data_IF_449755905897
#
_entry.id   IF_449755905897
#
_cell.length_a   1.000
_cell.length_b   1.000
_cell.length_c   1.000
_cell.angle_alpha   90.00
_cell.angle_beta   90.00
_cell.angle_gamma   90.00
#
_symmetry.space_group_name_H-M   'P 1'
#
loop_
_entity.id
_entity.type
_entity.pdbx_description
1 polymer ?
#
# COMPACT_ATOMS: atom_id res chain seq x y z
N UNK A 1 12.23 -8.53 21.25
CA UNK A 1 10.76 -8.56 20.64
C UNK A 1 11.28 -6.98 20.74
N UNK A 2 11.60 -6.20 19.61
CA UNK A 2 11.86 -4.67 19.49
C UNK A 2 10.49 -4.12 19.08
N UNK A 3 9.95 -3.41 20.20
CA UNK A 3 8.58 -2.59 19.68
C UNK A 3 9.38 -1.27 18.89
N UNK A 4 9.09 -1.05 17.02
CA UNK A 4 9.31 -0.16 16.39
C UNK A 4 7.83 0.42 16.23
N UNK A 5 7.89 1.40 17.43
CA UNK A 5 6.50 2.31 17.45
C UNK A 5 7.25 4.04 17.61
N UNK A 6 7.98 4.17 17.86
CA UNK A 6 8.74 5.28 18.87
C UNK A 6 8.76 6.36 18.07
N UNK A 7 9.08 6.60 16.54
CA UNK A 7 9.23 7.58 15.92
C UNK A 7 8.59 8.53 15.41
N UNK A 8 7.37 8.65 15.43
CA UNK A 8 6.80 9.83 15.41
C UNK A 8 5.01 9.76 16.71
N UNK A 9 5.95 10.32 17.89
CA UNK A 9 5.11 10.59 18.70
C UNK A 9 3.98 11.90 18.43
N UNK A 10 2.94 12.72 18.00
CA UNK A 10 2.26 14.17 18.25
C UNK A 10 2.48 14.44 19.58
N UNK A 11 4.07 15.14 19.63
CA UNK A 11 3.88 15.71 20.82
C UNK A 11 4.15 15.49 22.22
N UNK A 12 3.78 16.12 23.01
CA UNK A 12 3.59 15.89 24.77
C UNK A 12 2.14 15.12 24.50
N UNK A 13 2.05 14.06 24.64
CA UNK A 13 0.10 13.42 25.33
C UNK A 13 -0.21 13.00 23.91
N UNK A 14 -0.25 13.18 22.27
CA UNK A 14 -0.79 12.75 21.23
C UNK A 14 -0.13 11.47 21.11
N UNK A 15 -1.53 10.68 20.78
CA UNK A 15 -1.96 9.26 20.31
C UNK A 15 -1.87 9.38 19.14
N UNK A 16 -1.21 7.98 18.40
CA UNK A 16 -1.33 7.90 17.23
C UNK A 16 -2.95 7.02 16.78
N UNK A 17 -3.77 7.71 16.14
CA UNK A 17 -5.25 7.25 15.41
C UNK A 17 -5.37 6.07 14.64
N UNK A 18 -4.67 6.39 13.32
CA UNK A 18 -4.54 5.71 12.40
C UNK A 18 -3.30 5.62 11.65
N UNK A 19 -2.93 4.81 11.07
CA UNK A 19 -1.61 4.37 10.43
C UNK A 19 -1.82 3.64 8.80
N UNK A 20 -1.65 4.65 7.73
CA UNK A 20 -2.30 3.64 6.14
C UNK A 20 -0.98 4.01 5.51
N UNK A 21 -0.04 2.81 5.48
CA UNK A 21 1.36 3.82 4.69
C UNK A 21 0.98 3.53 2.91
N UNK A 22 1.66 4.46 2.48
CA UNK A 22 1.06 4.53 1.18
C UNK A 22 3.03 4.59 0.50
N UNK A 23 3.31 3.95 -0.79
CA UNK A 23 4.45 4.50 -1.71
C UNK A 23 4.16 4.60 -3.27
N UNK A 24 3.93 5.46 -3.36
CA UNK A 24 4.18 5.44 -5.00
C UNK A 24 5.21 5.77 -5.61
N UNK A 25 5.62 4.88 -7.05
CA UNK A 25 7.31 4.47 -7.39
C UNK A 25 6.84 5.18 -8.85
N UNK A 26 7.71 5.55 -9.35
CA UNK A 26 8.29 5.84 -10.81
C UNK A 26 8.22 4.10 -11.50
N UNK A 27 8.17 3.89 -12.52
CA UNK A 27 8.51 2.61 -13.10
C UNK A 27 9.57 2.83 -14.02
N UNK A 28 9.76 4.36 -14.32
CA UNK A 28 10.39 4.44 -15.90
C UNK A 28 11.05 6.02 -15.45
N UNK A 29 12.00 6.72 -15.97
CA UNK A 29 12.46 8.04 -15.53
C UNK A 29 12.04 9.00 -15.79
N UNK A 30 10.73 9.27 -16.75
CA UNK A 30 9.66 9.83 -17.41
C UNK A 30 8.82 10.12 -16.15
N UNK A 31 9.13 9.24 -14.83
CA UNK A 31 7.99 9.39 -14.52
C UNK A 31 6.26 8.86 -14.78
N UNK A 32 5.91 9.11 -15.91
CA UNK A 32 4.54 8.49 -16.45
C UNK A 32 4.02 7.13 -16.20
N UNK A 33 4.67 6.21 -16.27
CA UNK A 33 4.49 4.56 -15.93
C UNK A 33 5.14 4.86 -14.04
N UNK A 34 3.88 4.88 -13.53
CA UNK A 34 3.98 4.66 -11.94
C UNK A 34 2.80 3.41 -11.68
N UNK A 35 3.94 2.99 -10.23
CA UNK A 35 2.76 1.76 -9.04
C UNK A 35 2.75 2.55 -7.76
N UNK A 36 1.60 2.33 -7.40
CA UNK A 36 1.11 2.81 -6.29
C UNK A 36 1.11 1.31 -5.14
N UNK A 37 1.23 1.53 -3.94
CA UNK A 37 1.17 0.33 -2.85
C UNK A 37 0.51 1.03 -1.75
N UNK A 38 -0.73 0.47 -1.35
CA UNK A 38 -1.35 1.42 -0.17
C UNK A 38 -1.71 0.40 0.43
N UNK A 39 -1.57 0.84 1.85
CA UNK A 39 -2.51 -0.42 3.01
C UNK A 39 -3.60 0.34 3.87
N UNK A 40 -4.54 -0.10 3.78
CA UNK A 40 -5.64 0.41 4.58
C UNK A 40 -6.12 -0.77 5.86
N UNK A 41 -5.99 -0.43 7.43
CA UNK A 41 -6.05 -0.77 8.08
C UNK A 41 -7.43 -0.15 8.95
N UNK A 42 -8.68 0.44 8.31
CA UNK A 42 -9.96 0.77 8.77
C UNK A 42 -9.70 1.11 10.42
N UNK A 43 -8.66 1.88 10.54
CA UNK A 43 -8.68 1.79 12.14
C UNK A 43 -9.40 3.47 12.35
N UNK A 44 -10.40 3.44 13.45
CA UNK A 44 -10.66 4.60 13.49
C UNK A 44 -10.51 5.53 15.03
N UNK A 45 -11.07 6.58 15.13
CA UNK A 45 -10.74 7.22 16.29
C UNK A 45 -11.63 6.79 17.08
N UNK A 46 -13.24 6.31 16.79
CA UNK A 46 -14.13 5.71 18.01
C UNK A 46 -13.13 4.40 18.49
N UNK A 47 -13.52 3.29 17.62
CA UNK A 47 -12.65 1.74 18.33
C UNK A 47 -11.49 2.21 19.09
N UNK A 48 -10.73 2.67 18.94
CA UNK A 48 -9.51 3.08 20.16
C UNK A 48 -9.88 4.03 21.29
N UNK A 49 -10.81 4.82 21.26
CA UNK A 49 -11.66 5.16 22.85
C UNK A 49 -12.31 4.03 23.11
N UNK A 50 -13.06 3.04 22.63
CA UNK A 50 -14.05 2.08 23.14
C UNK A 50 -13.01 0.94 23.18
N UNK A 51 -11.74 0.85 22.37
CA UNK A 51 -11.39 -0.70 22.72
C UNK A 51 -11.93 -1.46 22.10
N UNK A 52 -13.49 -1.30 21.01
CA UNK A 52 -13.50 -2.58 20.36
C UNK A 52 -13.48 -2.33 18.96
N UNK A 53 -12.87 -3.58 18.70
CA UNK A 53 -12.44 -3.67 17.23
C UNK A 53 -13.08 -4.27 16.39
N UNK A 54 -13.99 -3.97 15.38
CA UNK A 54 -14.75 -5.05 14.46
C UNK A 54 -13.35 -6.06 13.93
N UNK A 55 -13.60 -6.72 13.53
CA UNK A 55 -12.89 -8.26 12.74
C UNK A 55 -13.13 -7.36 11.19
N UNK A 56 -12.84 -6.26 10.83
CA UNK A 56 -12.68 -5.64 9.79
C UNK A 56 -11.19 -6.39 8.84
N UNK A 57 -10.90 -6.63 7.28
CA UNK A 57 -10.03 -6.95 6.54
C UNK A 57 -9.11 -6.09 6.30
N UNK A 58 -7.32 -6.35 6.94
CA UNK A 58 -6.56 -5.19 6.26
C UNK A 58 -6.55 -4.83 5.05
N UNK A 59 -6.57 -4.15 3.96
CA UNK A 59 -6.53 -4.24 2.55
C UNK A 59 -4.96 -3.57 1.98
N UNK A 60 -4.98 -4.46 0.97
CA UNK A 60 -3.30 -3.73 0.22
C UNK A 60 -4.00 -3.70 -0.83
N UNK A 61 -3.96 -2.44 -1.41
CA UNK A 61 -4.41 -2.13 -3.19
C UNK A 61 -2.54 -1.82 -3.66
N UNK A 62 -2.90 -2.36 -5.00
CA UNK A 62 -1.68 -2.62 -5.49
C UNK A 62 -2.16 -1.86 -7.11
N UNK A 63 -1.58 -0.36 -7.68
CA UNK A 63 -2.37 -0.19 -9.02
C UNK A 63 -0.81 -0.17 -9.50
N UNK A 64 -0.90 0.31 -10.99
CA UNK A 64 0.16 0.46 -11.77
C UNK A 64 -0.43 1.59 -12.88
N UNK A 65 -0.35 3.09 -12.93
CA UNK A 65 -0.73 3.34 -13.91
C UNK A 65 0.07 4.20 -14.81
N UNK A 66 -0.58 4.12 -16.09
CA UNK A 66 -0.08 5.13 -17.32
C UNK A 66 -0.18 6.86 -16.72
N UNK A 67 0.49 7.98 -17.03
CA UNK A 67 0.03 8.98 -17.43
C UNK A 67 0.55 9.53 -18.40
N UNK A 68 -0.64 10.24 -18.95
CA UNK A 68 -0.35 10.59 -20.99
C UNK A 68 -0.25 11.76 -20.68
N UNK A 69 1.07 12.13 -21.67
CA UNK A 69 1.38 13.90 -22.36
C UNK A 69 0.78 13.82 -23.56
N UNK A 70 1.12 14.57 -24.23
CA UNK A 70 0.64 15.21 -25.66
C UNK A 70 0.84 14.72 -26.65
N UNK A 71 1.18 13.64 -26.83
CA UNK A 71 2.31 12.87 -27.63
C UNK A 71 1.55 11.68 -27.87
N UNK A 72 1.78 10.98 -29.38
CA UNK A 72 1.05 9.62 -29.87
C UNK A 72 1.89 8.34 -29.90
N UNK A 73 1.92 8.57 -28.26
CA UNK A 73 3.05 7.16 -27.93
C UNK A 73 2.25 6.00 -27.74
N UNK A 74 1.29 5.45 -27.83
CA UNK A 74 0.98 4.53 -27.42
C UNK A 74 -0.68 4.42 -27.59
N UNK A 75 -1.01 3.54 -28.43
CA UNK A 75 -2.52 3.04 -28.62
C UNK A 75 -2.99 2.47 -26.67
N UNK A 76 -4.36 3.04 -26.36
CA UNK A 76 -4.82 2.41 -25.11
C UNK A 76 -4.59 1.05 -24.89
N UNK A 77 -4.85 0.29 -25.45
CA UNK A 77 -4.46 -1.19 -25.61
C UNK A 77 -3.21 -1.46 -25.09
N UNK A 78 -2.44 -0.77 -26.08
CA UNK A 78 -1.15 -1.67 -25.84
C UNK A 78 -0.51 -1.21 -24.33
N UNK A 79 -0.68 0.34 -23.93
CA UNK A 79 -0.87 0.77 -22.69
C UNK A 79 -1.44 -0.26 -21.57
N UNK A 80 -2.31 -0.87 -21.76
CA UNK A 80 -3.13 -1.51 -20.62
C UNK A 80 -2.67 -3.25 -20.48
N UNK A 81 -2.12 -3.23 -21.87
CA UNK A 81 -1.19 -4.97 -21.67
C UNK A 81 -0.08 -4.82 -21.27
N UNK A 82 0.65 -3.65 -21.37
CA UNK A 82 2.03 -3.16 -20.61
C UNK A 82 1.95 -3.18 -19.29
N UNK A 83 0.84 -2.13 -18.89
CA UNK A 83 0.53 -2.10 -17.18
C UNK A 83 0.20 -2.88 -16.30
N UNK A 84 -0.72 -4.13 -17.17
CA UNK A 84 -1.07 -5.40 -16.87
C UNK A 84 -0.07 -6.26 -16.70
N UNK A 85 1.25 -6.31 -17.40
CA UNK A 85 1.84 -7.44 -17.56
C UNK A 85 3.26 -6.97 -16.27
N UNK A 86 3.44 -5.74 -16.21
CA UNK A 86 4.12 -4.97 -15.01
C UNK A 86 3.36 -5.19 -13.80
N UNK A 87 2.23 -4.91 -13.58
CA UNK A 87 1.61 -5.15 -12.74
C UNK A 87 1.48 -6.32 -12.28
N UNK A 88 1.21 -7.46 -13.22
CA UNK A 88 1.10 -9.19 -12.43
C UNK A 88 2.53 -9.77 -12.57
N UNK A 89 3.92 -8.82 -13.06
CA UNK A 89 5.01 -9.36 -12.67
C UNK A 89 5.52 -9.03 -11.11
N UNK A 90 4.94 -7.48 -11.14
CA UNK A 90 5.59 -6.78 -9.55
C UNK A 90 4.66 -7.56 -8.44
N UNK A 91 3.34 -8.06 -8.78
CA UNK A 91 2.80 -8.51 -7.41
C UNK A 91 3.25 -10.07 -7.11
N UNK A 92 3.39 -10.49 -8.36
CA UNK A 92 4.32 -12.08 -7.54
C UNK A 92 5.44 -12.13 -7.32
N UNK A 93 6.21 -11.34 -8.34
CA UNK A 93 7.85 -11.22 -7.61
C UNK A 93 8.18 -10.48 -6.41
N UNK A 94 7.38 -9.17 -5.99
CA UNK A 94 7.38 -8.10 -4.66
C UNK A 94 5.83 -8.22 -3.85
N UNK A 95 5.35 -7.84 -4.59
CA UNK A 95 3.98 -7.50 -3.38
C UNK A 95 3.67 -8.62 -2.45
N UNK A 96 3.19 -9.70 -3.25
CA UNK A 96 3.07 -10.93 -2.91
C UNK A 96 4.21 -11.70 -1.69
N UNK A 97 5.34 -11.75 -2.30
CA UNK A 97 6.39 -12.30 -0.92
C UNK A 97 6.71 -11.25 -0.25
N UNK A 98 6.76 -9.95 -0.73
CA UNK A 98 7.84 -9.32 0.54
C UNK A 98 6.63 -8.22 1.28
N UNK A 99 5.24 -7.95 0.92
CA UNK A 99 4.39 -7.16 1.38
C UNK A 99 2.81 -8.34 1.91
N UNK A 100 2.64 -9.16 1.20
CA UNK A 100 1.22 -9.74 1.83
C UNK A 100 1.47 -10.99 2.39
N UNK A 101 2.46 -11.85 2.45
CA UNK A 101 2.55 -12.75 3.20
C UNK A 101 3.50 -12.47 4.66
N UNK A 102 4.18 -11.32 4.65
CA UNK A 102 4.82 -10.94 5.93
C UNK A 102 3.76 -10.59 6.89
N UNK A 103 2.38 -9.75 6.49
CA UNK A 103 1.36 -8.84 6.87
C UNK A 103 0.37 -10.23 7.11
N UNK A 104 0.25 -11.32 6.54
CA UNK A 104 -0.80 -12.47 6.51
C UNK A 104 -0.11 -13.13 8.09
N UNK A 105 1.31 -13.09 8.33
CA UNK A 105 2.25 -13.97 9.33
C UNK A 105 2.34 -13.01 10.51
N UNK A 106 2.24 -12.01 10.29
CA UNK A 106 2.20 -10.97 11.71
C UNK A 106 0.57 -10.85 12.12
N UNK A 107 -0.52 -11.35 11.47
CA UNK A 107 -1.68 -11.09 11.96
C UNK A 107 -1.43 -12.48 12.23
N UNK A 108 -1.55 -13.47 11.60
CA UNK A 108 -1.51 -15.07 12.70
C UNK A 108 -1.08 -15.64 13.66
N UNK A 109 0.42 -14.61 14.16
CA UNK A 109 0.98 -14.58 15.01
C UNK A 109 0.45 -13.80 16.55
N UNK A 110 0.02 -13.13 16.07
CA UNK A 110 -1.06 -12.32 16.92
C UNK A 110 -2.30 -12.74 17.59
N UNK A 111 -2.53 -14.07 16.94
CA UNK A 111 -4.08 -14.94 17.73
C UNK A 111 -3.15 -15.78 18.10
#
# INVERSE_FOLDING_TARGET
YKRPREGLRAGRGGRVINFEPSLTLALEESCRLQCRLAIETRTNAYQIRTGDYPEEQISVYFTVRQYWGTGPERTFLDSFRRQRAIGEELVQTKIIPKIVRPLAQAIASRE
#
